data_IF_128558489196
#
_entry.id   IF_128558489196
#
_cell.length_a   1.000
_cell.length_b   1.000
_cell.length_c   1.000
_cell.angle_alpha   90.00
_cell.angle_beta   90.00
_cell.angle_gamma   90.00
#
_symmetry.space_group_name_H-M   'P 1'
#
loop_
_entity.id
_entity.type
_entity.pdbx_description
1 polymer ?
#
# COMPACT_ATOMS: atom_id res chain seq x y z
N UNK A 1 16.45 22.47 49.17
CA UNK A 1 17.63 22.51 48.25
C UNK A 1 17.02 21.52 46.99
N UNK A 2 16.28 21.53 46.58
CA UNK A 2 15.23 20.50 45.76
C UNK A 2 14.70 21.33 44.33
N UNK A 3 14.94 22.76 44.32
CA UNK A 3 14.56 23.55 42.95
C UNK A 3 15.19 23.80 41.95
N UNK A 4 16.30 23.19 42.17
CA UNK A 4 17.26 23.23 40.78
C UNK A 4 17.11 22.05 39.83
N UNK A 5 17.17 20.69 40.80
CA UNK A 5 16.98 19.32 39.63
C UNK A 5 15.13 19.79 38.94
N UNK A 6 14.57 20.35 39.75
CA UNK A 6 12.98 20.24 39.28
C UNK A 6 12.83 21.48 38.05
N UNK A 7 13.63 22.40 38.16
CA UNK A 7 13.45 23.55 36.84
C UNK A 7 14.26 23.04 35.96
N UNK A 8 15.20 22.15 36.19
CA UNK A 8 16.31 21.03 34.87
C UNK A 8 15.27 20.47 33.89
N UNK A 9 14.57 19.43 34.93
CA UNK A 9 13.56 18.43 34.32
C UNK A 9 12.52 19.16 33.21
N UNK A 10 11.97 20.47 33.81
CA UNK A 10 11.23 21.02 33.37
C UNK A 10 11.67 21.72 32.06
N UNK A 11 12.38 22.02 32.05
CA UNK A 11 13.13 22.87 30.61
C UNK A 11 13.83 21.46 29.82
N UNK A 12 14.03 20.35 30.07
CA UNK A 12 13.56 19.33 29.36
C UNK A 12 12.55 18.72 28.60
N UNK A 13 11.20 18.98 29.35
CA UNK A 13 10.19 18.24 29.00
C UNK A 13 9.81 19.40 27.97
N UNK A 14 10.15 20.66 28.68
CA UNK A 14 10.00 21.84 27.59
C UNK A 14 10.64 21.23 25.80
N UNK A 15 11.98 20.92 25.95
CA UNK A 15 12.87 21.36 24.86
C UNK A 15 12.59 19.92 24.02
N UNK A 16 12.08 18.75 24.89
CA UNK A 16 11.37 17.31 24.04
C UNK A 16 9.84 18.08 23.26
N UNK A 17 9.07 18.85 23.81
CA UNK A 17 7.89 18.77 23.59
C UNK A 17 7.93 20.53 22.12
N UNK A 18 8.84 20.35 22.13
CA UNK A 18 9.12 22.18 20.99
C UNK A 18 10.17 21.33 20.18
N UNK A 19 10.89 20.02 20.20
CA UNK A 19 11.25 19.16 19.55
C UNK A 19 10.44 18.69 18.24
N UNK A 20 9.32 17.56 19.59
CA UNK A 20 8.09 17.36 19.11
C UNK A 20 6.98 17.75 18.14
N UNK A 21 6.83 18.93 18.32
CA UNK A 21 5.98 20.41 17.66
C UNK A 21 6.61 20.54 16.32
N UNK A 22 7.97 20.71 16.51
CA UNK A 22 8.89 20.48 15.17
C UNK A 22 9.04 19.63 14.19
N UNK A 23 8.74 18.27 14.65
CA UNK A 23 8.31 17.57 13.26
C UNK A 23 7.22 16.95 13.62
N UNK A 24 6.31 17.12 14.52
CA UNK A 24 5.33 17.47 13.79
C UNK A 24 4.55 18.25 12.60
N UNK A 25 5.11 19.59 12.56
CA UNK A 25 4.95 20.41 12.01
C UNK A 25 5.24 20.45 10.22
N UNK A 26 6.70 19.56 10.33
CA UNK A 26 7.24 19.48 9.49
C UNK A 26 6.72 18.58 8.48
N UNK A 27 6.60 17.04 9.27
CA UNK A 27 5.35 16.07 8.38
C UNK A 27 4.51 17.05 8.21
N UNK A 28 3.65 17.53 9.17
CA UNK A 28 2.11 18.17 8.23
C UNK A 28 2.63 19.47 6.80
N UNK A 29 3.89 19.34 6.99
CA UNK A 29 4.10 20.38 6.22
C UNK A 29 4.20 19.56 4.57
N UNK A 30 5.21 18.52 4.59
CA UNK A 30 5.74 17.51 3.74
C UNK A 30 4.50 16.57 3.20
N UNK A 31 3.38 16.08 3.95
CA UNK A 31 2.28 15.88 3.85
C UNK A 31 1.23 16.82 2.86
N UNK A 32 1.61 17.59 3.24
CA UNK A 32 0.91 19.29 2.50
C UNK A 32 1.55 18.92 0.81
N UNK A 33 2.44 19.32 0.73
CA UNK A 33 3.14 19.55 -0.52
C UNK A 33 2.99 18.56 -1.06
N UNK A 34 3.28 16.93 -0.89
CA UNK A 34 2.78 16.10 -1.52
C UNK A 34 1.67 16.11 -1.90
N UNK A 35 0.45 16.17 -1.04
CA UNK A 35 -0.72 16.31 -1.74
C UNK A 35 -1.38 17.18 -2.42
N UNK A 36 -0.71 18.30 -2.48
CA UNK A 36 -0.44 19.41 -3.72
C UNK A 36 0.08 19.21 -4.68
N UNK A 37 1.26 17.74 -4.59
CA UNK A 37 1.94 17.65 -6.25
C UNK A 37 0.76 16.45 -6.76
N UNK A 38 0.11 15.41 -6.14
CA UNK A 38 -0.63 14.57 -6.45
C UNK A 38 -2.05 15.34 -7.09
N UNK A 39 -2.26 16.44 -6.59
CA UNK A 39 -3.96 16.94 -6.83
C UNK A 39 -3.24 17.35 -8.16
N UNK A 40 -1.92 17.99 -8.62
CA UNK A 40 -1.72 18.69 -9.57
C UNK A 40 -1.43 17.43 -11.01
N UNK A 41 -0.60 16.68 -10.57
CA UNK A 41 -0.28 15.41 -10.93
C UNK A 41 -1.94 14.82 -12.26
N UNK A 42 -2.97 14.84 -10.84
CA UNK A 42 -3.74 14.38 -11.52
C UNK A 42 -4.97 15.05 -12.11
N UNK A 43 -4.78 16.54 -11.76
CA UNK A 43 -5.45 17.68 -12.82
C UNK A 43 -4.51 17.16 -14.83
N UNK A 44 -3.45 17.21 -14.18
CA UNK A 44 -2.71 17.11 -15.42
C UNK A 44 -2.94 16.13 -16.62
N UNK A 45 -2.94 14.72 -15.93
CA UNK A 45 -4.01 13.44 -16.41
C UNK A 45 -5.17 13.63 -16.71
N UNK A 46 -6.03 14.03 -15.76
CA UNK A 46 -7.23 14.53 -16.35
C UNK A 46 -8.15 15.38 -17.64
N UNK A 47 -6.90 16.28 -17.65
CA UNK A 47 -6.62 17.25 -18.89
C UNK A 47 -6.76 16.16 -20.19
N UNK A 48 -5.26 15.53 -20.11
CA UNK A 48 -4.98 15.15 -20.91
C UNK A 48 -5.89 13.99 -21.24
N UNK A 49 -6.70 13.36 -20.69
CA UNK A 49 -7.52 12.25 -20.84
C UNK A 49 -8.81 12.86 -21.62
N UNK A 50 -9.13 14.25 -21.18
CA UNK A 50 -10.21 14.85 -21.47
C UNK A 50 -10.48 15.33 -23.12
N UNK A 51 -8.53 15.76 -23.28
CA UNK A 51 -8.17 16.32 -24.62
C UNK A 51 -8.03 14.73 -25.45
N UNK A 52 -7.93 13.60 -25.20
CA UNK A 52 -7.60 12.78 -26.13
C UNK A 52 -8.96 11.76 -26.45
N UNK A 53 -10.10 12.03 -25.39
CA UNK A 53 -11.70 11.88 -25.72
C UNK A 53 -12.15 12.90 -26.36
N UNK A 54 -12.06 13.90 -26.55
CA UNK A 54 -12.39 15.10 -27.34
C UNK A 54 -11.97 14.50 -28.92
N UNK A 55 -10.71 14.65 -29.12
CA UNK A 55 -10.67 13.98 -30.68
C UNK A 55 -10.66 12.47 -31.62
N UNK A 56 -11.29 11.91 -30.07
CA UNK A 56 -12.39 11.20 -30.23
C UNK A 56 -13.40 10.75 -30.55
N UNK A 57 -13.67 11.93 -30.19
CA UNK A 57 -15.23 12.32 -30.51
C UNK A 57 -15.23 12.86 -31.82
N UNK A 58 -14.32 13.87 -31.88
CA UNK A 58 -13.98 14.84 -33.41
C UNK A 58 -14.11 13.61 -34.84
N UNK A 59 -12.89 12.43 -34.37
CA UNK A 59 -12.86 11.67 -35.38
C UNK A 59 -13.88 10.51 -35.77
N UNK A 60 -14.41 10.09 -34.34
CA UNK A 60 -16.32 9.68 -34.79
C UNK A 60 -16.87 10.41 -35.40
N UNK A 61 -17.37 12.03 -35.01
CA UNK A 61 -18.14 12.68 -35.64
C UNK A 61 -17.89 12.93 -37.24
N UNK A 62 -16.80 13.08 -37.49
CA UNK A 62 -15.97 13.10 -39.16
C UNK A 62 -16.41 11.84 -39.91
N UNK A 63 -16.52 10.60 -39.12
CA UNK A 63 -16.56 8.91 -39.71
C UNK A 63 -17.84 8.36 -40.37
N UNK A 64 -19.28 9.59 -39.50
CA UNK A 64 -20.90 9.43 -39.60
C UNK A 64 -21.39 9.93 -40.57
N UNK A 65 -21.41 9.96 -42.12
CA UNK A 65 -22.06 10.28 -43.09
C UNK A 65 -22.85 9.40 -43.40
N UNK A 66 -24.22 8.55 -43.44
CA UNK A 66 -25.33 8.07 -44.35
C UNK A 66 -25.37 8.49 -45.40
N UNK A 67 -24.74 8.66 -46.60
CA UNK A 67 -25.04 8.45 -47.76
C UNK A 67 -24.44 7.40 -48.89
N UNK A 68 -25.50 6.80 -49.79
CA UNK A 68 -25.24 5.76 -50.47
C UNK A 68 -24.54 6.12 -51.47
N UNK A 69 -23.25 4.99 -52.01
CA UNK A 69 -23.11 4.78 -53.53
C UNK A 69 -21.90 3.94 -53.90
N UNK A 70 -21.88 2.56 -54.41
CA UNK A 70 -21.08 1.67 -54.50
C UNK A 70 -20.02 2.01 -55.97
N UNK A 71 -18.66 2.97 -55.37
CA UNK A 71 -17.35 2.94 -56.71
C UNK A 71 -17.02 2.28 -56.12
N UNK A 72 -16.88 0.59 -56.76
CA UNK A 72 -15.46 0.11 -57.01
C UNK A 72 -14.32 0.78 -57.52
N UNK A 73 -13.44 0.84 -57.29
CA UNK A 73 -11.86 0.89 -56.96
C UNK A 73 -11.15 0.14 -56.55
N UNK A 74 -10.49 -0.94 -57.27
CA UNK A 74 -9.15 -1.71 -56.98
C UNK A 74 -7.97 -0.44 -56.58
N UNK A 75 -7.37 -0.48 -55.42
CA UNK A 75 -5.70 -0.74 -56.01
C UNK A 75 -4.61 -0.52 -54.46
N UNK A 76 -4.28 -1.80 -54.12
CA UNK A 76 -3.06 -1.75 -53.66
C UNK A 76 -2.78 -0.28 -52.11
N UNK A 77 -2.95 -0.60 -51.06
CA UNK A 77 -2.05 -0.31 -50.07
C UNK A 77 -2.30 -0.74 -48.65
N UNK A 78 -3.40 -1.94 -47.92
CA UNK A 78 -3.58 -1.78 -46.64
C UNK A 78 -2.18 -2.93 -45.93
N UNK A 79 -1.93 -3.85 -46.90
CA UNK A 79 -0.91 -4.84 -46.64
C UNK A 79 0.38 -4.21 -46.12
N UNK A 80 1.13 -3.39 -47.09
CA UNK A 80 2.28 -2.59 -46.47
C UNK A 80 2.46 -1.66 -45.28
N UNK A 81 1.60 -1.16 -44.95
CA UNK A 81 0.88 -0.62 -43.27
C UNK A 81 0.96 -1.67 -42.27
N UNK A 82 0.00 -2.38 -42.48
CA UNK A 82 0.12 -3.62 -41.07
C UNK A 82 1.56 -4.35 -41.14
N UNK A 83 2.13 -4.64 -42.33
CA UNK A 83 3.80 -5.37 -42.16
C UNK A 83 4.52 -4.62 -41.21
N UNK A 84 4.81 -3.32 -41.37
CA UNK A 84 5.69 -1.64 -41.10
C UNK A 84 4.84 -2.05 -39.52
N UNK A 85 3.95 -2.13 -39.62
CA UNK A 85 3.37 -1.80 -37.73
C UNK A 85 3.55 -3.28 -36.83
N UNK A 86 3.55 -3.97 -37.82
CA UNK A 86 3.92 -5.67 -36.96
C UNK A 86 5.28 -5.38 -37.05
N UNK A 87 6.11 -5.16 -37.93
CA UNK A 87 8.13 -4.70 -37.51
C UNK A 87 8.08 -3.91 -36.47
N UNK A 88 7.42 -2.62 -36.44
CA UNK A 88 7.76 -1.79 -35.42
C UNK A 88 7.28 -2.32 -34.16
N UNK A 89 6.16 -3.02 -33.71
CA UNK A 89 5.90 -3.68 -32.53
C UNK A 89 7.01 -5.10 -32.29
N UNK A 90 6.82 -5.53 -33.28
CA UNK A 90 8.15 -6.66 -32.68
C UNK A 90 9.63 -6.02 -32.13
N UNK A 91 9.90 -4.76 -32.97
CA UNK A 91 11.37 -4.38 -32.09
C UNK A 91 10.97 -3.52 -31.34
N UNK A 92 9.63 -3.39 -30.36
CA UNK A 92 9.24 -2.19 -28.99
C UNK A 92 8.90 -3.72 -28.41
N UNK A 93 8.89 -4.92 -28.33
CA UNK A 93 8.65 -6.02 -27.88
C UNK A 93 10.23 -6.51 -27.83
N UNK A 94 11.09 -6.88 -28.48
CA UNK A 94 12.58 -6.87 -28.08
C UNK A 94 12.94 -6.13 -27.52
N UNK A 95 12.99 -4.61 -27.43
CA UNK A 95 13.28 -3.61 -26.84
C UNK A 95 13.14 -4.18 -24.94
N UNK A 96 11.78 -3.79 -24.81
CA UNK A 96 11.26 -4.39 -23.79
C UNK A 96 11.80 -5.78 -22.68
N UNK A 97 11.54 -6.64 -23.72
CA UNK A 97 12.27 -7.79 -23.41
C UNK A 97 13.57 -7.48 -22.66
N UNK A 98 14.48 -6.73 -23.65
CA UNK A 98 16.07 -6.62 -22.99
C UNK A 98 15.95 -5.76 -21.62
N UNK A 99 14.94 -4.61 -21.70
CA UNK A 99 14.50 -4.01 -20.27
C UNK A 99 14.49 -4.83 -18.96
N UNK A 100 13.55 -5.42 -19.40
CA UNK A 100 12.66 -6.48 -18.25
C UNK A 100 14.05 -7.21 -18.12
N UNK A 101 15.23 -7.98 -18.89
CA UNK A 101 16.45 -9.17 -18.49
C UNK A 101 17.47 -8.25 -17.64
N UNK A 102 17.37 -6.84 -17.85
CA UNK A 102 18.24 -5.67 -17.30
C UNK A 102 17.82 -5.89 -15.74
N UNK A 103 16.82 -5.59 -15.61
CA UNK A 103 15.50 -5.29 -14.77
C UNK A 103 16.16 -6.25 -13.48
N UNK A 104 15.64 -7.51 -14.42
CA UNK A 104 16.40 -8.64 -13.50
C UNK A 104 17.51 -8.91 -13.04
N UNK A 105 18.20 -9.03 -13.80
CA UNK A 105 19.83 -8.49 -13.07
C UNK A 105 20.04 -7.67 -12.00
N UNK A 106 19.54 -6.89 -12.11
CA UNK A 106 19.65 -5.56 -11.13
C UNK A 106 19.27 -5.93 -9.46
N UNK A 107 18.09 -6.77 -9.92
CA UNK A 107 17.05 -7.35 -8.69
C UNK A 107 17.73 -8.40 -8.20
N UNK A 108 18.35 -9.14 -8.94
CA UNK A 108 19.36 -10.35 -8.16
C UNK A 108 20.85 -9.95 -7.73
N UNK A 109 21.33 -8.79 -8.57
CA UNK A 109 22.38 -8.18 -7.73
C UNK A 109 22.18 -7.62 -6.69
N UNK A 110 20.80 -6.80 -6.32
CA UNK A 110 20.20 -6.19 -5.13
C UNK A 110 20.07 -7.18 -4.30
N UNK A 111 19.94 -8.44 -4.16
CA UNK A 111 19.31 -9.17 -3.41
C UNK A 111 20.70 -9.97 -2.77
N UNK A 112 21.68 -10.01 -4.00
CA UNK A 112 22.91 -10.88 -3.14
C UNK A 112 23.54 -9.63 -2.76
N UNK A 113 23.56 -8.75 -3.24
CA UNK A 113 24.30 -7.23 -2.13
C UNK A 113 23.23 -7.13 -0.25
N UNK A 114 22.08 -7.11 -0.82
CA UNK A 114 21.69 -7.29 0.75
C UNK A 114 21.56 -8.69 1.46
N UNK A 115 21.88 -9.63 0.67
CA UNK A 115 22.25 -10.66 1.51
C UNK A 115 23.45 -10.62 2.37
N UNK A 116 24.81 -9.42 1.61
CA UNK A 116 26.01 -9.03 2.45
C UNK A 116 26.39 -8.26 3.14
N UNK A 117 24.93 -7.34 3.52
CA UNK A 117 25.00 -6.33 4.85
C UNK A 117 24.05 -7.30 6.11
N UNK A 118 23.58 -7.93 6.04
CA UNK A 118 22.79 -8.36 6.96
C UNK A 118 23.67 -9.06 8.55
N UNK A 119 24.71 -8.73 9.06
CA UNK A 119 25.32 -8.36 9.89
C UNK A 119 25.26 -7.08 10.85
N UNK A 120 24.34 -6.49 10.65
CA UNK A 120 24.03 -5.10 12.31
C UNK A 120 22.42 -4.89 11.99
N UNK A 121 21.88 -5.33 13.20
CA UNK A 121 20.76 -4.42 13.95
C UNK A 121 19.70 -5.00 13.27
N UNK A 122 18.79 -5.09 14.25
CA UNK A 122 18.27 -5.46 15.65
C UNK A 122 17.59 -6.34 16.33
N UNK A 123 17.19 -6.49 17.58
CA UNK A 123 16.62 -7.44 18.67
C UNK A 123 15.17 -7.32 18.68
N UNK A 124 14.53 -7.03 17.48
CA UNK A 124 13.16 -6.46 17.67
C UNK A 124 11.80 -7.31 16.85
N UNK A 125 12.41 -8.91 15.87
CA UNK A 125 11.96 -9.32 14.92
C UNK A 125 11.37 -11.28 15.50
N UNK A 126 11.39 -11.30 16.91
CA UNK A 126 11.94 -12.51 17.12
C UNK A 126 10.23 -12.85 17.28
N UNK A 127 9.16 -12.00 17.40
CA UNK A 127 7.61 -13.09 17.71
C UNK A 127 6.80 -13.20 16.62
N UNK A 128 7.36 -12.72 15.61
CA UNK A 128 6.40 -13.18 13.98
C UNK A 128 6.64 -14.24 13.47
N UNK A 129 7.86 -14.85 13.83
CA UNK A 129 8.23 -16.37 12.98
C UNK A 129 7.48 -17.53 13.92
N UNK A 130 6.61 -17.40 14.60
CA UNK A 130 6.00 -18.70 15.49
C UNK A 130 4.58 -19.49 14.41
N UNK A 131 4.49 -18.82 13.07
CA UNK A 131 3.26 -19.65 12.37
C UNK A 131 3.76 -20.28 11.14
N UNK A 132 5.06 -20.48 10.95
CA UNK A 132 5.76 -21.40 9.63
C UNK A 132 5.58 -22.60 9.51
N UNK A 133 4.37 -23.31 10.75
CA UNK A 133 4.97 -24.83 11.13
C UNK A 133 3.55 -25.22 11.76
N UNK A 134 2.57 -24.38 11.44
CA UNK A 134 1.29 -25.20 12.65
C UNK A 134 -0.45 -25.43 11.56
N UNK A 135 -0.79 -26.46 12.39
CA UNK A 135 -1.48 -26.95 11.29
C UNK A 135 -2.48 -26.17 11.35
N UNK A 136 -3.73 -26.62 10.21
CA UNK A 136 -4.77 -25.41 10.24
C UNK A 136 -5.56 -25.72 10.99
N UNK A 137 -5.77 -24.66 11.79
CA UNK A 137 -7.07 -24.31 13.04
C UNK A 137 -8.33 -23.61 12.68
N UNK A 138 -9.25 -24.29 12.77
CA UNK A 138 -10.30 -23.26 12.63
C UNK A 138 -10.46 -22.42 13.89
N UNK A 139 -11.26 -20.99 13.17
CA UNK A 139 -11.67 -19.78 13.71
C UNK A 139 -12.28 -20.32 15.24
N UNK A 140 -11.79 -19.97 16.07
CA UNK A 140 -12.57 -19.85 17.46
C UNK A 140 -14.02 -19.49 17.92
N UNK A 141 -13.98 -18.66 16.60
CA UNK A 141 -15.23 -17.50 16.65
C UNK A 141 -16.42 -17.69 15.82
N UNK A 142 -15.90 -17.90 14.31
CA UNK A 142 -17.22 -17.93 13.43
C UNK A 142 -16.81 -19.69 13.08
N UNK A 143 -15.90 -20.53 13.57
CA UNK A 143 -16.24 -21.53 13.18
C UNK A 143 -16.17 -22.26 11.42
N UNK A 144 -15.85 -21.57 11.24
CA UNK A 144 -16.35 -21.33 9.38
C UNK A 144 -15.24 -22.65 8.87
N UNK A 145 -15.29 -23.66 8.08
CA UNK A 145 -14.05 -24.68 7.34
C UNK A 145 -13.55 -23.79 6.23
N UNK A 146 -14.34 -22.82 5.98
CA UNK A 146 -13.70 -21.57 4.95
C UNK A 146 -12.15 -20.90 5.54
N UNK A 147 -12.52 -21.05 6.64
CA UNK A 147 -11.34 -20.25 7.57
C UNK A 147 -10.05 -21.02 7.48
N UNK A 148 -9.98 -22.17 6.90
CA UNK A 148 -8.98 -22.95 6.84
C UNK A 148 -7.54 -22.09 5.96
N UNK A 149 -8.11 -22.33 5.16
CA UNK A 149 -7.30 -21.05 3.49
C UNK A 149 -7.00 -19.41 3.95
N UNK A 150 -7.24 -18.70 5.21
CA UNK A 150 -6.94 -17.55 5.26
C UNK A 150 -6.17 -17.40 6.12
N UNK A 151 -5.22 -16.45 6.15
CA UNK A 151 -4.18 -15.75 7.13
C UNK A 151 -4.56 -16.00 8.34
N UNK A 152 -4.01 -16.79 9.39
CA UNK A 152 -5.08 -16.77 10.87
C UNK A 152 -3.69 -15.71 11.74
N UNK A 153 -4.38 -15.14 12.91
CA UNK A 153 -3.69 -14.44 13.72
C UNK A 153 -4.15 -14.40 15.03
N UNK A 154 -3.06 -14.42 16.19
CA UNK A 154 -3.41 -14.60 17.57
C UNK A 154 -3.85 -13.36 18.08
N UNK A 155 -5.15 -13.50 18.81
CA UNK A 155 -5.31 -12.30 20.18
C UNK A 155 -4.79 -12.49 20.52
N UNK A 156 -3.91 -11.12 20.92
CA UNK A 156 -3.12 -10.75 21.80
C UNK A 156 -3.58 -10.03 23.45
N UNK A 157 -4.73 -10.51 23.58
CA UNK A 157 -5.31 -10.30 24.69
C UNK A 157 -5.72 -12.11 25.53
N UNK A 158 -6.40 -12.63 24.46
CA UNK A 158 -7.14 -13.87 25.07
C UNK A 158 -5.68 -14.99 24.43
N UNK A 159 -4.71 -14.94 23.23
CA UNK A 159 -3.99 -15.65 22.91
C UNK A 159 -4.40 -16.89 21.87
N UNK A 160 -6.06 -16.91 21.88
CA UNK A 160 -6.87 -17.86 20.59
C UNK A 160 -6.52 -17.08 19.54
N UNK A 161 -7.08 -18.44 18.82
CA UNK A 161 -6.66 -18.50 16.89
C UNK A 161 -7.89 -18.04 16.32
N UNK A 162 -7.70 -16.89 15.03
CA UNK A 162 -9.34 -16.05 14.90
C UNK A 162 -8.57 -15.62 13.37
N UNK A 163 -9.39 -15.75 12.18
CA UNK A 163 -9.35 -15.68 11.08
C UNK A 163 -8.94 -13.34 10.48
N UNK A 164 -8.69 -13.05 10.20
CA UNK A 164 -8.01 -11.71 9.93
C UNK A 164 -9.60 -10.96 10.12
N UNK A 165 -10.57 -11.37 10.00
CA UNK A 165 -12.34 -10.83 10.11
C UNK A 165 -12.54 -10.69 11.09
N UNK A 166 -12.26 -11.49 12.48
CA UNK A 166 -12.11 -11.29 13.84
C UNK A 166 -11.46 -11.08 14.57
N UNK A 167 -10.44 -10.73 13.77
CA UNK A 167 -9.47 -9.71 14.58
C UNK A 167 -9.18 -8.45 13.52
N UNK A 168 -10.16 -7.90 13.38
CA UNK A 168 -10.08 -6.31 12.87
C UNK A 168 -10.33 -5.43 13.80
N UNK A 169 -10.41 -5.53 15.10
CA UNK A 169 -10.54 -4.31 16.13
C UNK A 169 -8.96 -4.06 16.61
N UNK A 170 -8.84 -2.69 16.61
CA UNK A 170 -7.19 -2.70 17.47
C UNK A 170 -7.45 -1.93 18.37
N UNK A 171 -6.82 -2.33 19.99
CA UNK A 171 -6.87 -1.40 20.73
C UNK A 171 -5.81 -1.54 21.48
N UNK A 172 -5.59 -0.08 22.44
CA UNK A 172 -4.15 -0.18 22.97
C UNK A 172 -4.66 -1.35 24.54
N UNK A 173 -3.64 -2.55 24.69
CA UNK A 173 -3.26 -3.09 25.97
C UNK A 173 -2.40 -2.79 27.04
N UNK A 174 -2.71 -2.75 28.22
CA UNK A 174 -1.41 -2.36 29.23
C UNK A 174 -0.34 -3.09 28.65
N UNK A 175 -0.05 -4.12 27.73
CA UNK A 175 0.65 -5.07 28.02
C UNK A 175 1.48 -4.50 26.76
N UNK A 176 1.06 -3.39 25.92
CA UNK A 176 1.55 -3.64 24.53
C UNK A 176 1.38 -1.50 24.46
N UNK A 177 2.89 -0.56 24.39
CA UNK A 177 2.54 0.55 23.93
C UNK A 177 2.15 0.68 22.86
N UNK A 178 1.90 0.19 21.33
CA UNK A 178 1.36 0.08 20.19
C UNK A 178 -0.56 -0.46 20.62
N UNK A 179 -1.46 -0.30 19.58
CA UNK A 179 -2.33 -0.30 18.97
C UNK A 179 -2.15 -1.99 18.79
N UNK A 180 -2.77 -3.11 19.38
CA UNK A 180 -2.84 -4.42 19.34
C UNK A 180 -4.24 -4.89 18.50
N UNK A 181 -4.03 -6.37 17.70
CA UNK A 181 -5.21 -6.53 17.39
C UNK A 181 -5.82 -7.64 18.20
N UNK A 182 -6.78 -7.50 18.56
CA UNK A 182 -7.97 -8.27 19.36
C UNK A 182 -9.27 -8.58 19.14
N UNK A 183 -9.77 -9.74 19.63
CA UNK A 183 -10.52 -10.22 19.00
C UNK A 183 -11.81 -9.56 19.35
N UNK A 184 -13.15 -9.80 18.69
CA UNK A 184 -14.09 -9.03 18.85
C UNK A 184 -15.09 -9.35 20.25
N UNK A 185 -14.66 -10.15 20.86
CA UNK A 185 -15.16 -10.84 22.45
C UNK A 185 -14.50 -9.86 22.98
N UNK A 186 -13.02 -9.65 23.40
CA UNK A 186 -12.25 -9.35 23.74
C UNK A 186 -12.55 -7.43 24.10
N UNK A 187 -12.30 -6.80 22.48
CA UNK A 187 -12.92 -5.72 22.46
C UNK A 187 -13.78 -5.30 22.87
N UNK A 188 -14.95 -5.48 22.91
CA UNK A 188 -16.07 -5.62 23.37
C UNK A 188 -16.24 -5.52 25.38
N UNK A 189 -15.19 -6.57 25.91
CA UNK A 189 -15.16 -6.46 27.12
C UNK A 189 -14.69 -5.65 27.60
N UNK A 190 -13.37 -5.24 26.99
CA UNK A 190 -12.02 -4.03 27.62
C UNK A 190 -12.87 -3.10 27.07
N UNK A 191 -13.67 -2.43 26.36
CA UNK A 191 -14.30 -1.04 26.26
C UNK A 191 -14.94 -1.32 27.14
N UNK A 192 -15.86 -2.26 27.60
CA UNK A 192 -16.74 -2.34 29.11
C UNK A 192 -16.14 -1.87 29.64
N UNK A 193 -15.08 -2.56 30.42
CA UNK A 193 -14.32 -2.30 31.23
C UNK A 193 -13.46 -1.16 31.01
N UNK A 194 -13.09 -0.90 29.94
CA UNK A 194 -12.70 1.63 30.14
C UNK A 194 -13.59 1.96 30.38
N UNK A 195 -14.81 1.87 30.67
CA UNK A 195 -16.11 2.30 30.61
C UNK A 195 -16.75 2.23 31.73
N UNK A 196 -16.36 1.27 32.69
CA UNK A 196 -16.73 0.83 34.37
C UNK A 196 -15.58 1.23 35.18
N UNK A 197 -14.96 1.55 34.50
CA UNK A 197 -13.85 2.14 35.62
C UNK A 197 -14.09 3.27 35.73
N UNK A 198 -14.53 4.28 37.12
CA UNK A 198 -14.46 5.31 38.01
C UNK A 198 -12.84 5.71 37.73
N UNK A 199 -12.27 6.90 37.09
CA UNK A 199 -11.74 7.78 37.49
C UNK A 199 -11.28 7.80 38.93
#
# INVERSE_FOLDING_TARGET
>A
MWLKPRTRQAEQERDLADEANRLFKQEFGDKIESLQLEVDQLRRQRYLLEMELKKERERKSVGVHPEASPVEKKSSSPQKDVKQQMEAIRKELEAVKKENDQLRTVLEEKESLSSSMSLSQNEDDQEQSLFEDSKPSICNMCEETESLTRAKKLCKNCKEVFCESCLANELPLPSSINPVQVCNECHSKLLQQYASSPS
#
